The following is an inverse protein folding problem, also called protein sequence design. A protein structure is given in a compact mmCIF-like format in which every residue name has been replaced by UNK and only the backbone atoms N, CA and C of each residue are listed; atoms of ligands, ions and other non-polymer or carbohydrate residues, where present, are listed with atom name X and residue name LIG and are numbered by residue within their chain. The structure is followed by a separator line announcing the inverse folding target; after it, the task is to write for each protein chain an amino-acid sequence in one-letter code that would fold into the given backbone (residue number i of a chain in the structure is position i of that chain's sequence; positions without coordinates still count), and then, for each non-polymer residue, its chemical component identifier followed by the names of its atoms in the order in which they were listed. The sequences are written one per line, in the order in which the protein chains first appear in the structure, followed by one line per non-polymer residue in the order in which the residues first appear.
data_IF_634192309566
#
_entry.id   IF_634192309566
#
_cell.length_a   1.000
_cell.length_b   1.000
_cell.length_c   1.000
_cell.angle_alpha   90.00
_cell.angle_beta   90.00
_cell.angle_gamma   90.00
#
_symmetry.space_group_name_H-M   'P 1'
#
loop_
_entity.id
_entity.type
_entity.pdbx_description
1 polymer ?
#
# COMPACT_ATOMS: atom_id res chain seq x y z
N UNK A 1 -5.66 6.76 -10.27
CA UNK A 1 -4.97 8.08 -10.19
C UNK A 1 -3.73 7.68 -11.01
N UNK A 2 -2.71 8.95 -11.40
CA UNK A 2 -1.78 9.05 -11.79
C UNK A 2 -0.71 8.74 -10.54
N UNK A 3 0.97 7.88 -10.70
CA UNK A 3 1.49 7.92 -9.44
C UNK A 3 1.93 9.01 -8.78
N UNK A 4 1.75 10.15 -9.65
CA UNK A 4 2.20 11.67 -8.80
C UNK A 4 0.80 12.17 -8.12
N UNK A 5 0.17 11.77 -8.37
CA UNK A 5 -1.30 12.40 -7.49
C UNK A 5 -1.20 11.36 -6.37
N UNK A 6 -1.17 9.69 -6.53
CA UNK A 6 -0.74 8.75 -5.61
C UNK A 6 0.17 9.67 -4.23
N UNK A 7 1.21 9.97 -4.61
CA UNK A 7 2.33 9.97 -4.03
C UNK A 7 1.90 11.52 -3.18
N UNK A 8 1.22 11.98 -4.24
CA UNK A 8 1.01 13.65 -3.23
C UNK A 8 -0.13 13.62 -2.52
N UNK A 9 -0.68 12.30 -2.39
CA UNK A 9 -1.75 12.09 -1.72
C UNK A 9 -1.48 11.63 -0.29
N UNK A 10 -0.36 10.56 -0.72
CA UNK A 10 0.55 9.85 0.13
C UNK A 10 1.28 10.34 1.35
N UNK A 11 1.35 11.98 1.05
CA UNK A 11 2.60 12.65 1.28
C UNK A 11 1.76 13.24 2.48
N UNK A 12 0.50 13.79 2.24
CA UNK A 12 -0.35 14.48 3.14
C UNK A 12 -1.30 13.45 3.85
N UNK A 13 -1.61 12.36 3.72
CA UNK A 13 -1.93 11.10 4.68
C UNK A 13 -1.30 10.77 5.73
N UNK A 14 0.46 10.14 5.40
CA UNK A 14 1.47 9.59 6.15
C UNK A 14 2.24 10.65 6.65
N UNK A 15 2.53 10.16 7.94
CA UNK A 15 3.61 11.12 8.75
C UNK A 15 4.91 11.15 7.55
N UNK A 16 5.48 12.32 8.00
CA UNK A 16 6.92 12.14 6.97
C UNK A 16 8.10 11.04 7.09
N UNK A 17 7.95 10.76 8.40
CA UNK A 17 8.65 9.25 8.30
C UNK A 17 8.13 8.47 8.15
N UNK A 18 7.01 7.99 8.04
CA UNK A 18 6.56 6.78 6.91
C UNK A 18 6.69 7.46 5.75
N UNK A 19 6.53 8.29 5.10
CA UNK A 19 6.52 9.03 3.89
C UNK A 19 7.55 8.89 3.41
N UNK A 20 9.06 9.32 3.81
CA UNK A 20 10.33 8.75 3.71
C UNK A 20 10.60 7.60 3.87
N UNK A 21 10.04 6.68 4.37
CA UNK A 21 10.38 4.96 4.16
C UNK A 21 10.17 4.51 3.23
N UNK A 22 8.69 4.98 3.06
CA UNK A 22 8.11 4.37 1.70
C UNK A 22 8.17 4.98 0.27
N UNK A 23 9.28 6.05 -0.04
CA UNK A 23 9.90 6.34 -1.05
C UNK A 23 11.43 5.69 -0.87
N UNK A 24 12.28 5.14 0.47
CA UNK A 24 12.99 4.56 -0.07
C UNK A 24 13.05 2.94 -0.63
N UNK A 25 11.85 2.46 0.35
CA UNK A 25 11.24 0.75 -0.50
C UNK A 25 10.68 1.04 -2.13
N UNK A 26 10.46 2.41 -2.40
CA UNK A 26 10.00 2.63 -4.13
C UNK A 26 11.80 2.68 -4.88
N UNK A 27 12.66 3.29 -4.11
CA UNK A 27 13.65 3.11 -4.67
C UNK A 27 14.75 1.64 -4.65
N UNK A 28 14.34 1.04 -3.82
CA UNK A 28 14.98 -0.16 -3.36
C UNK A 28 14.36 -1.21 -4.82
N UNK A 29 12.69 -1.23 -4.93
CA UNK A 29 12.03 -2.23 -5.52
C UNK A 29 11.92 -1.70 -6.86
N UNK A 30 12.56 -0.51 -7.18
CA UNK A 30 12.97 -0.39 -8.49
C UNK A 30 14.04 -0.86 -9.61
N UNK A 31 15.17 -1.01 -7.90
CA UNK A 31 16.56 -1.30 -7.87
C UNK A 31 16.43 -3.14 -8.02
N UNK A 32 15.43 -3.78 -7.46
CA UNK A 32 15.81 -5.10 -7.51
C UNK A 32 14.84 -5.56 -8.89
N UNK A 33 13.90 -4.71 -9.12
CA UNK A 33 13.14 -4.99 -10.51
C UNK A 33 13.81 -5.08 -11.40
N UNK A 34 14.79 -3.99 -11.86
CA UNK A 34 15.41 -3.84 -12.76
C UNK A 34 16.99 -5.14 -12.78
N UNK A 35 17.30 -5.58 -11.42
CA UNK A 35 18.25 -6.64 -11.26
C UNK A 35 17.54 -7.68 -11.67
N UNK A 36 16.55 -8.30 -11.26
CA UNK A 36 15.91 -9.97 -11.58
C UNK A 36 14.59 -9.45 -12.71
N UNK A 37 14.40 -8.87 -13.18
CA UNK A 37 13.69 -8.71 -15.09
C UNK A 37 12.01 -8.37 -14.56
N UNK A 38 11.78 -7.96 -13.29
CA UNK A 38 10.82 -7.58 -13.30
C UNK A 38 9.78 -6.23 -13.76
N UNK A 39 8.62 -6.29 -13.79
CA UNK A 39 8.24 -5.33 -14.01
C UNK A 39 8.44 -3.97 -13.25
N UNK A 40 9.34 -2.81 -13.54
CA UNK A 40 9.60 -1.82 -12.85
C UNK A 40 8.24 -1.17 -12.52
N UNK A 41 7.71 -0.58 -13.32
CA UNK A 41 6.35 0.13 -13.39
C UNK A 41 5.47 -0.16 -11.95
N UNK A 42 5.10 -1.91 -12.12
CA UNK A 42 4.36 -2.59 -11.38
C UNK A 42 5.16 -2.65 -9.90
N UNK A 43 6.19 -3.09 -10.00
CA UNK A 43 7.07 -2.61 -8.82
C UNK A 43 6.95 -1.79 -7.81
N UNK A 44 7.56 -0.18 -8.57
CA UNK A 44 7.36 1.02 -8.30
C UNK A 44 5.81 1.12 -7.43
N UNK A 45 4.86 0.73 -8.09
CA UNK A 45 3.87 1.23 -7.75
C UNK A 45 3.39 0.73 -6.49
N UNK A 46 3.50 -0.85 -6.93
CA UNK A 46 3.57 -1.64 -5.34
C UNK A 46 4.14 -1.24 -4.11
N UNK A 47 5.74 -0.69 -4.45
CA UNK A 47 6.04 -0.24 -2.94
C UNK A 47 5.31 1.39 -2.66
N UNK A 48 4.86 1.97 -3.78
CA UNK A 48 4.08 3.14 -3.25
C UNK A 48 3.30 3.20 -2.37
N UNK A 49 2.27 2.39 -2.73
CA UNK A 49 1.11 2.17 -1.85
C UNK A 49 1.28 0.65 -0.88
N UNK A 50 2.09 0.38 -0.41
CA UNK A 50 2.60 -0.88 0.23
C UNK A 50 2.39 -0.67 1.70
N UNK A 51 2.13 0.62 2.52
CA UNK A 51 2.17 1.29 3.53
C UNK A 51 0.63 2.18 3.17
N UNK A 52 0.23 2.10 2.63
CA UNK A 52 -1.22 3.44 2.25
C UNK A 52 -2.64 3.34 3.32
N UNK A 53 -2.53 1.94 3.88
CA UNK A 53 -2.76 2.46 4.75
C UNK A 53 -2.66 2.07 6.49
N UNK A 54 -0.90 2.18 6.78
CA UNK A 54 -0.53 1.66 7.61
C UNK A 54 -0.90 2.87 9.04
N UNK A 55 -1.14 4.19 8.81
CA UNK A 55 -1.46 5.07 9.54
C UNK A 55 -2.95 5.56 10.23
N UNK A 56 -3.63 4.24 9.35
CA UNK A 56 -5.14 4.61 9.71
C UNK A 56 -5.37 3.67 11.11
N UNK A 57 -6.75 4.60 11.32
CA UNK A 57 -7.09 4.04 12.92
C UNK A 57 -7.47 2.37 12.63
N UNK A 58 -7.26 1.44 13.86
CA UNK A 58 -7.70 0.03 13.42
C UNK A 58 -9.23 -0.17 13.08
N UNK A 59 -9.90 0.50 13.57
CA UNK A 59 -11.57 0.68 13.03
C UNK A 59 -11.77 0.99 11.30
N UNK A 60 -11.34 1.86 11.02
CA UNK A 60 -11.19 1.92 9.81
C UNK A 60 -10.70 0.76 8.52
N UNK A 61 -9.75 0.08 9.46
CA UNK A 61 -9.05 -0.77 8.49
C UNK A 61 -9.90 -2.04 9.19
N UNK A 62 -10.64 -2.20 9.66
CA UNK A 62 -11.63 -3.33 9.86
C UNK A 62 -12.32 -2.87 9.01
N UNK A 63 -13.53 -2.18 8.87
CA UNK A 63 -14.55 -1.70 8.25
C UNK A 63 -14.26 -1.44 6.43
N UNK A 64 -12.62 -1.05 5.99
CA UNK A 64 -12.21 -1.73 4.73
C UNK A 64 -12.47 -2.96 4.31
N UNK A 65 -11.58 -4.05 5.24
CA UNK A 65 -11.89 -5.48 5.12
C UNK A 65 -12.98 -6.25 5.54
N UNK A 66 -14.20 -5.45 5.99
CA UNK A 66 -15.43 -5.87 6.48
C UNK A 66 -15.99 -7.12 5.56
N UNK A 67 -15.68 -7.11 3.98
CA UNK A 67 -16.63 -8.11 3.16
C UNK A 67 -15.17 -8.91 2.99
N UNK A 68 -14.08 -9.23 3.74
CA UNK A 68 -12.86 -10.18 3.02
C UNK A 68 -12.79 -11.12 4.07
N UNK A 69 -12.59 -12.21 4.03
CA UNK A 69 -12.07 -13.57 4.86
C UNK A 69 -10.71 -12.66 5.81
N UNK A 70 -10.88 -12.61 6.52
CA UNK A 70 -9.34 -12.19 7.33
C UNK A 70 -9.23 -13.26 8.90
N UNK A 71 -8.53 -13.23 8.76
CA UNK A 71 -7.85 -14.04 10.37
C UNK A 71 -8.28 -13.40 11.46
N UNK A 72 -8.61 -13.53 12.68
CA UNK A 72 -8.88 -13.30 13.79
C UNK A 72 -8.16 -12.41 14.31
N UNK A 73 -6.94 -12.81 14.28
CA UNK A 73 -5.46 -12.22 15.34
C UNK A 73 -4.95 -11.09 14.00
N UNK A 74 -4.90 -11.15 13.14
CA UNK A 74 -5.04 -10.49 12.29
C UNK A 74 -6.11 -8.81 12.15
N UNK A 75 -7.38 -9.58 12.38
CA UNK A 75 -8.53 -8.54 12.35
C UNK A 75 -8.34 -7.39 13.53
N UNK A 76 -7.80 -7.93 14.85
CA UNK A 76 -7.33 -7.27 15.70
C UNK A 76 -5.64 -6.35 16.28
N UNK A 77 -5.10 -7.19 14.98
CA UNK A 77 -3.79 -5.93 14.90
C UNK A 77 -3.59 -5.04 13.95
N UNK A 78 -3.56 -3.68 13.82
CA UNK A 78 -3.50 -3.25 12.63
C UNK A 78 -1.95 -3.13 12.07
N UNK A 79 -1.06 -3.73 12.64
CA UNK A 79 0.18 -4.39 12.46
C UNK A 79 0.26 -5.04 10.99
N UNK A 80 -0.86 -6.09 11.33
CA UNK A 80 -1.06 -6.87 10.54
C UNK A 80 -2.11 -6.45 9.11
N UNK A 81 -2.87 -5.92 9.80
CA UNK A 81 -4.67 -5.15 8.93
C UNK A 81 -3.62 -4.80 7.85
N UNK A 82 -3.17 -4.12 7.90
CA UNK A 82 -2.84 -2.37 6.96
C UNK A 82 -2.36 -3.31 5.65
N UNK A 83 -1.76 -4.02 5.84
CA UNK A 83 -1.51 -4.85 4.36
C UNK A 83 -2.70 -5.20 3.20
N UNK A 84 -3.78 -5.82 4.10
CA UNK A 84 -5.28 -6.10 3.44
C UNK A 84 -5.75 -4.93 3.52
N UNK A 85 -6.22 -3.97 4.61
CA UNK A 85 -6.77 -2.49 4.32
C UNK A 85 -6.27 -1.63 3.60
N UNK A 86 -4.66 -1.78 3.11
CA UNK A 86 -4.08 -1.37 2.26
C UNK A 86 -4.42 -1.68 0.82
N UNK A 87 -4.32 -2.97 -0.07
CA UNK A 87 -4.71 -3.56 -0.87
C UNK A 87 -6.29 -3.01 -1.20
N UNK A 88 -7.13 -2.92 -0.43
CA UNK A 88 -8.70 -2.33 -0.53
C UNK A 88 -8.61 -0.99 -1.06
N UNK A 89 -7.86 -0.41 -0.18
CA UNK A 89 -7.80 1.18 -0.26
C UNK A 89 -6.42 1.51 -1.54
N UNK A 90 -6.04 0.71 -2.01
CA UNK A 90 -5.19 0.64 -3.29
C UNK A 90 -6.33 0.55 -4.24
N UNK A 91 -7.01 -0.46 -4.17
CA UNK A 91 -8.78 -0.44 -5.16
C UNK A 91 -9.19 0.28 -5.41
N UNK A 92 -10.27 0.72 -4.22
CA UNK A 92 -10.95 1.25 -4.45
C UNK A 92 -11.00 2.76 -4.30
N UNK A 93 -9.91 3.31 -3.48
CA UNK A 93 -9.26 4.66 -3.54
C UNK A 93 -8.64 5.69 -4.90
N UNK A 94 -7.78 4.63 -4.54
CA UNK A 94 -6.42 4.85 -5.97
C UNK A 94 -6.80 4.30 -7.41
N UNK A 95 -8.03 3.71 -7.42
CA UNK A 95 -7.83 2.91 -8.56
C UNK A 95 -7.03 1.72 -9.46
N UNK A 96 -6.49 1.03 -8.90
CA UNK A 96 -6.00 0.48 -8.85
C UNK A 96 -6.32 -1.22 -9.28
N UNK A 97 -6.12 -1.74 -10.39
CA UNK A 97 -6.73 -2.58 -10.93
C UNK A 97 -5.57 -4.07 -11.59
N UNK A 98 -4.59 -3.58 -11.61
CA UNK A 98 -3.48 -4.57 -11.90
C UNK A 98 -2.96 -5.44 -10.39
N UNK A 99 -3.65 -6.96 -10.15
CA UNK A 99 -3.34 -7.85 -9.50
C UNK A 99 -1.71 -7.97 -9.09
N UNK A 100 -1.09 -7.85 -10.51
CA UNK A 100 0.66 -8.30 -9.44
C UNK A 100 0.92 -6.73 -8.76
N UNK A 101 0.46 -5.68 -8.53
CA UNK A 101 0.57 -4.69 -7.79
C UNK A 101 -0.06 -4.72 -6.46
N UNK A 102 -1.54 -5.32 -6.60
CA UNK A 102 -2.49 -6.12 -4.94
C UNK A 102 -2.07 -6.79 -4.34
N UNK A 103 -1.21 -7.68 -4.58
CA UNK A 103 -0.70 -9.33 -4.36
C UNK A 103 0.01 -9.33 -4.05
#
# INVERSE_FOLDING_TARGET
MDIHQIETDLSNKLSKKRFIHTLGVVESAIYLAKKYGANVEDARLAAMLHDCAKELPLLEMQDLVADLSCDVDMLHSGALLHGLAGMVLANTHYGITNREVLE
#
